data_IF_197055213224
#
_entry.id   IF_197055213224
#
_cell.length_a   1.000
_cell.length_b   1.000
_cell.length_c   1.000
_cell.angle_alpha   90.00
_cell.angle_beta   90.00
_cell.angle_gamma   90.00
#
_symmetry.space_group_name_H-M   'P 1'
#
loop_
_entity.id
_entity.type
_entity.pdbx_description
1 polymer ?
#
# COMPACT_ATOMS: atom_id res chain seq x y z
N UNK A 1 26.74 -26.97 7.91
CA UNK A 1 26.40 -25.67 7.98
C UNK A 1 25.78 -25.28 6.83
N UNK A 2 25.57 -26.04 5.68
CA UNK A 2 25.70 -26.19 4.65
C UNK A 2 23.64 -26.39 4.76
N UNK A 3 23.42 -27.00 5.36
CA UNK A 3 21.62 -27.44 6.04
C UNK A 3 21.38 -26.60 6.80
N UNK A 4 21.58 -25.60 7.68
CA UNK A 4 21.41 -24.34 8.45
C UNK A 4 21.65 -23.42 7.27
N UNK A 5 22.07 -23.09 6.35
CA UNK A 5 22.29 -22.01 5.11
C UNK A 5 20.73 -22.26 4.51
N UNK A 6 20.93 -23.40 4.21
CA UNK A 6 19.15 -23.52 3.35
C UNK A 6 18.13 -23.39 3.94
N UNK A 7 18.23 -23.69 5.30
CA UNK A 7 17.18 -23.37 6.24
C UNK A 7 16.64 -21.82 6.45
N UNK A 8 17.58 -20.75 6.33
CA UNK A 8 17.31 -19.58 6.67
C UNK A 8 17.09 -19.20 5.26
N UNK A 9 17.53 -19.67 4.50
CA UNK A 9 17.10 -18.95 2.57
C UNK A 9 15.45 -19.25 2.52
N UNK A 10 15.44 -20.68 3.28
CA UNK A 10 13.53 -20.97 3.16
C UNK A 10 12.95 -20.35 3.92
N UNK A 11 13.31 -19.41 4.99
CA UNK A 11 12.98 -18.86 6.09
C UNK A 11 12.52 -17.53 5.30
N UNK A 12 13.35 -17.04 4.68
CA UNK A 12 13.50 -15.48 3.66
C UNK A 12 11.97 -15.58 2.54
N UNK A 13 11.40 -17.01 2.22
CA UNK A 13 10.66 -17.38 0.76
C UNK A 13 9.60 -17.28 2.27
N UNK A 14 9.83 -17.79 2.79
CA UNK A 14 8.54 -18.30 4.39
C UNK A 14 7.64 -16.56 4.41
N UNK A 15 9.00 -15.63 5.13
CA UNK A 15 8.44 -14.51 5.33
C UNK A 15 7.60 -14.13 4.40
N UNK A 16 7.65 -14.05 2.82
CA UNK A 16 7.03 -13.20 1.74
C UNK A 16 6.51 -13.80 1.27
N UNK A 17 5.54 -15.56 1.70
CA UNK A 17 5.02 -15.83 1.53
C UNK A 17 3.56 -15.74 2.06
N UNK A 18 4.24 -15.43 3.81
CA UNK A 18 3.24 -15.31 4.64
C UNK A 18 2.37 -14.12 4.35
N UNK A 19 3.09 -13.08 3.90
CA UNK A 19 2.98 -11.74 3.86
C UNK A 19 1.80 -11.98 2.58
N UNK A 20 2.23 -12.46 1.53
CA UNK A 20 1.27 -12.91 0.57
C UNK A 20 0.26 -13.60 0.83
N UNK A 21 0.11 -14.23 1.71
CA UNK A 21 -0.93 -14.61 1.73
C UNK A 21 -2.09 -13.71 2.56
N UNK A 22 -1.48 -13.36 3.80
CA UNK A 22 -2.01 -12.61 4.35
C UNK A 22 -2.62 -11.40 3.78
N UNK A 23 -2.13 -10.78 2.85
CA UNK A 23 -2.72 -10.07 1.65
C UNK A 23 -3.25 -10.48 1.10
N UNK A 24 -3.82 -11.36 0.10
CA UNK A 24 -4.81 -12.42 -0.22
C UNK A 24 -5.85 -12.67 0.44
N UNK A 25 -5.74 -13.20 2.43
CA UNK A 25 -6.82 -13.36 2.68
C UNK A 25 -7.90 -11.68 2.91
N UNK A 26 -6.86 -10.76 3.04
CA UNK A 26 -7.50 -9.12 3.39
C UNK A 26 -8.19 -8.61 1.70
N UNK A 27 -7.91 -9.08 0.84
CA UNK A 27 -8.62 -9.20 -0.71
C UNK A 27 -9.70 -9.62 -0.60
N UNK A 28 -9.76 -10.90 -0.31
CA UNK A 28 -10.84 -11.66 -0.03
C UNK A 28 -12.13 -10.94 0.75
N UNK A 29 -11.41 -10.71 1.85
CA UNK A 29 -12.57 -10.20 3.07
C UNK A 29 -13.11 -8.94 2.24
N UNK A 30 -12.45 -7.79 1.41
CA UNK A 30 -12.51 -6.43 1.14
C UNK A 30 -13.37 -6.63 0.19
N UNK A 31 -13.41 -7.39 -1.21
CA UNK A 31 -14.25 -7.98 -1.99
C UNK A 31 -15.67 -8.66 -1.33
N UNK A 32 -15.30 -9.46 -0.56
CA UNK A 32 -16.71 -10.06 0.16
C UNK A 32 -17.51 -8.82 0.71
N UNK A 33 -17.07 -8.19 1.74
CA UNK A 33 -17.09 -7.10 2.26
C UNK A 33 -18.21 -5.57 1.27
N UNK A 34 -17.51 -5.41 0.05
CA UNK A 34 -17.77 -4.99 -1.02
C UNK A 34 -19.10 -4.95 -1.58
N UNK A 35 -19.32 -6.57 -2.00
CA UNK A 35 -20.47 -7.73 -2.29
C UNK A 35 -21.72 -6.94 -1.37
N UNK A 36 -21.28 -7.83 -0.35
CA UNK A 36 -22.23 -7.57 0.48
C UNK A 36 -22.79 -6.19 1.07
N UNK A 37 -22.58 -5.01 0.68
CA UNK A 37 -22.46 -3.79 0.50
C UNK A 37 -23.90 -3.98 -0.14
N UNK A 38 -23.30 -4.08 -1.26
CA UNK A 38 -24.10 -3.93 -2.93
C UNK A 38 -25.15 -4.76 -2.26
N UNK A 39 -25.06 -6.06 -2.41
CA UNK A 39 -26.33 -6.89 -2.33
C UNK A 39 -27.27 -6.18 -0.85
N UNK A 40 -27.11 -6.03 0.00
CA UNK A 40 -27.85 -5.53 0.75
C UNK A 40 -28.54 -4.16 0.71
N UNK A 41 -28.43 -3.12 -0.33
CA UNK A 41 -28.66 -2.22 -0.71
C UNK A 41 -29.21 -2.57 -2.00
N UNK A 42 -29.39 -3.55 -3.21
CA UNK A 42 -30.41 -3.81 -3.97
C UNK A 42 -31.47 -4.30 -3.27
N UNK A 43 -31.25 -4.76 -2.58
CA UNK A 43 -32.69 -5.93 -1.61
C UNK A 43 -33.42 -5.07 -1.05
N UNK A 44 -32.90 -3.77 -0.35
CA UNK A 44 -33.03 -2.65 0.67
C UNK A 44 -33.63 -1.71 -0.19
N UNK A 45 -33.11 -1.44 -1.30
CA UNK A 45 -33.57 -0.48 -2.38
C UNK A 45 -35.39 -0.22 -3.10
N UNK A 46 -35.95 0.52 -2.99
CA UNK A 46 -37.75 0.99 -3.13
C UNK A 46 -37.42 1.01 -4.57
N UNK A 47 -38.66 1.33 -5.36
CA UNK A 47 -38.59 1.48 -6.78
C UNK A 47 -37.88 2.98 -6.92
N UNK A 48 -37.18 3.43 -7.58
CA UNK A 48 -36.47 4.62 -7.50
C UNK A 48 -35.73 5.17 -6.32
N UNK A 49 -35.28 4.39 -5.16
CA UNK A 49 -34.01 4.45 -4.53
C UNK A 49 -32.69 4.79 -4.87
N UNK A 50 -31.89 5.80 -4.51
CA UNK A 50 -30.15 5.93 -5.00
C UNK A 50 -29.36 4.11 -4.40
N UNK A 51 -28.95 3.21 -5.50
CA UNK A 51 -27.97 2.07 -5.13
C UNK A 51 -26.87 2.63 -4.11
N UNK A 52 -26.13 3.81 -4.28
CA UNK A 52 -25.29 4.34 -3.06
C UNK A 52 -25.68 5.53 -3.12
N UNK A 53 -25.96 5.59 -1.80
CA UNK A 53 -25.89 6.60 -0.78
C UNK A 53 -24.53 7.29 -0.22
N UNK A 54 -24.46 8.65 0.29
CA UNK A 54 -23.43 9.31 0.76
C UNK A 54 -22.98 8.18 1.56
N UNK A 55 -23.68 7.52 2.48
CA UNK A 55 -23.68 6.90 3.60
C UNK A 55 -22.61 5.94 3.33
N UNK A 56 -23.22 4.78 2.65
CA UNK A 56 -22.23 3.93 1.74
C UNK A 56 -21.06 4.51 1.56
N UNK A 57 -20.73 5.47 0.66
CA UNK A 57 -19.43 6.42 0.16
C UNK A 57 -18.63 6.16 1.72
N UNK A 58 -19.12 7.11 2.52
CA UNK A 58 -18.80 7.07 3.49
C UNK A 58 -17.77 5.74 4.43
N UNK A 59 -19.03 5.18 4.61
CA UNK A 59 -18.61 3.64 5.04
C UNK A 59 -17.71 2.58 4.22
N UNK A 60 -17.75 2.55 3.35
CA UNK A 60 -16.78 2.35 2.50
C UNK A 60 -15.42 3.06 2.47
N UNK A 61 -15.38 3.93 2.49
CA UNK A 61 -14.21 5.00 2.59
C UNK A 61 -13.44 4.71 3.58
N UNK A 62 -14.08 4.81 5.09
CA UNK A 62 -13.65 4.25 5.95
C UNK A 62 -13.05 2.40 5.62
N UNK A 63 -13.71 1.87 5.94
CA UNK A 63 -13.02 -0.11 5.26
C UNK A 63 -12.26 0.25 4.56
N UNK A 64 -11.67 1.21 3.39
CA UNK A 64 -10.56 1.14 2.41
C UNK A 64 -9.47 2.23 3.49
N UNK A 65 -9.51 2.70 4.37
CA UNK A 65 -8.39 2.98 5.64
C UNK A 65 -8.25 2.23 6.09
N UNK A 66 -9.14 1.22 6.93
CA UNK A 66 -8.63 0.14 7.21
C UNK A 66 -8.14 -0.88 6.61
N UNK A 67 -7.91 -1.14 4.77
CA UNK A 67 -7.14 -1.47 3.90
C UNK A 67 -5.77 -0.97 4.49
N UNK A 68 -5.88 0.39 4.23
CA UNK A 68 -4.03 0.36 4.60
C UNK A 68 -3.50 0.80 6.01
N UNK A 69 -4.53 0.66 6.70
CA UNK A 69 -3.28 0.54 8.20
C UNK A 69 -3.10 -1.05 7.56
N UNK A 70 -4.06 -1.74 7.49
CA UNK A 70 -3.41 -3.66 7.40
C UNK A 70 -2.16 -3.82 6.69
N UNK A 71 -2.39 -2.72 5.57
CA UNK A 71 -0.84 -3.13 4.98
C UNK A 71 0.25 -2.44 5.53
N UNK A 72 -0.05 -1.44 6.38
CA UNK A 72 0.96 -1.02 7.20
C UNK A 72 0.95 -1.55 8.21
N UNK A 73 0.57 -2.63 8.84
CA UNK A 73 0.77 -3.25 9.86
C UNK A 73 1.50 -4.43 9.30
N UNK A 74 1.13 -5.02 7.95
CA UNK A 74 2.12 -6.42 7.52
C UNK A 74 3.21 -5.88 7.33
N UNK A 75 3.45 -4.57 6.41
CA UNK A 75 5.03 -3.97 6.66
C UNK A 75 5.82 -4.27 7.58
N UNK A 76 5.16 -3.52 9.10
CA UNK A 76 6.16 -3.79 10.15
C UNK A 76 5.81 -4.92 10.53
N UNK A 77 5.48 -6.47 10.50
CA UNK A 77 5.36 -7.66 10.77
C UNK A 77 6.71 -8.01 9.91
N UNK A 78 6.46 -7.77 8.88
CA UNK A 78 7.79 -8.13 7.46
C UNK A 78 9.09 -7.77 8.07
N UNK A 79 9.17 -6.62 8.29
CA UNK A 79 10.36 -5.75 8.82
C UNK A 79 11.01 -6.51 9.84
N UNK A 80 9.94 -6.70 11.04
CA UNK A 80 10.25 -7.55 11.67
C UNK A 80 11.22 -8.67 12.17
N UNK A 81 10.34 -9.77 11.38
CA UNK A 81 11.02 -11.22 10.82
C UNK A 81 11.92 -11.24 10.04
N UNK A 82 12.20 -9.78 8.92
CA UNK A 82 13.24 -9.78 8.52
C UNK A 82 14.34 -9.58 9.06
N UNK A 83 14.26 -8.59 9.98
CA UNK A 83 15.52 -8.58 11.43
C UNK A 83 15.91 -9.56 12.40
N UNK A 84 14.82 -10.50 12.86
CA UNK A 84 15.15 -11.93 13.55
C UNK A 84 15.48 -12.85 12.34
N UNK A 85 15.38 -12.87 11.11
CA UNK A 85 16.20 -13.35 10.35
C UNK A 85 18.03 -12.94 10.33
N UNK A 86 17.59 -11.91 10.61
CA UNK A 86 19.67 -11.08 9.85
C UNK A 86 20.42 -11.36 11.32
N UNK A 87 19.52 -11.26 12.46
CA UNK A 87 19.98 -11.87 13.96
C UNK A 87 20.61 -13.40 13.86
N UNK A 88 19.54 -14.02 13.41
CA UNK A 88 19.94 -15.44 13.14
C UNK A 88 21.92 -15.84 12.47
N UNK A 89 21.55 -15.10 11.71
CA UNK A 89 22.50 -15.31 10.36
C UNK A 89 24.20 -14.68 11.16
N UNK A 90 23.96 -13.62 12.25
CA UNK A 90 25.35 -13.02 12.99
C UNK A 90 25.16 -14.25 14.13
N UNK A 91 24.14 -14.76 14.62
CA UNK A 91 24.61 -15.33 15.62
C UNK A 91 24.84 -16.88 15.46
N UNK A 92 24.93 -17.24 13.83
CA UNK A 92 25.33 -18.49 13.62
C UNK A 92 26.96 -18.39 13.15
N UNK A 93 27.25 -17.10 12.67
CA UNK A 93 28.35 -16.64 12.63
C UNK A 93 29.40 -16.96 13.99
N UNK A 94 29.23 -16.16 14.95
CA UNK A 94 29.27 -16.35 16.30
C UNK A 94 29.85 -17.59 16.75
N UNK A 95 28.51 -18.40 16.50
CA UNK A 95 29.19 -20.06 16.96
C UNK A 95 29.79 -20.49 16.15
N UNK A 96 30.00 -20.21 15.11
CA UNK A 96 31.58 -21.00 14.31
C UNK A 96 32.51 -20.28 14.41
N UNK A 97 32.65 -18.91 14.93
CA UNK A 97 33.88 -18.29 15.20
C UNK A 97 35.03 -18.97 15.74
N UNK A 98 34.88 -19.58 17.02
CA UNK A 98 35.58 -20.48 17.75
C UNK A 98 35.93 -21.83 17.33
N UNK A 99 35.32 -22.08 15.90
CA UNK A 99 36.05 -23.41 15.53
C UNK A 99 36.80 -23.17 14.58
N UNK A 100 36.51 -22.00 13.62
CA UNK A 100 36.40 -22.58 12.15
C UNK A 100 37.41 -21.11 12.42
N UNK A 101 38.94 -20.67 11.53
CA UNK A 101 39.79 -19.90 11.41
C UNK A 101 39.04 -18.39 10.70
N UNK A 102 38.97 -17.51 10.99
CA UNK A 102 38.64 -15.97 10.34
C UNK A 102 38.37 -16.26 8.40
N UNK A 103 39.21 -16.43 7.75
CA UNK A 103 39.27 -16.87 6.36
C UNK A 103 38.44 -18.10 5.88
N UNK A 104 38.46 -19.04 6.36
CA UNK A 104 37.44 -20.08 6.29
C UNK A 104 36.06 -19.98 7.24
N UNK A 105 35.90 -19.52 8.12
CA UNK A 105 34.49 -18.75 7.99
C UNK A 105 33.97 -17.58 7.44
N UNK A 106 34.70 -16.78 6.84
CA UNK A 106 34.32 -16.02 5.64
C UNK A 106 34.22 -16.66 4.32
N UNK A 107 34.80 -17.38 4.16
CA UNK A 107 34.99 -18.14 2.13
C UNK A 107 33.45 -19.26 2.53
N UNK A 108 32.74 -19.97 3.78
CA UNK A 108 31.73 -20.69 3.85
C UNK A 108 30.88 -20.40 4.40
N UNK A 109 30.65 -19.02 5.22
CA UNK A 109 29.41 -18.33 5.70
C UNK A 109 29.99 -16.60 5.49
N UNK A 110 29.84 -16.43 4.08
CA UNK A 110 29.78 -14.79 3.84
C UNK A 110 28.56 -14.35 4.35
N UNK A 111 28.33 -14.00 5.58
CA UNK A 111 26.90 -13.34 5.97
C UNK A 111 27.26 -12.53 5.58
N UNK A 112 27.62 -11.12 4.94
CA UNK A 112 27.05 -9.94 4.43
C UNK A 112 27.01 -10.06 3.05
N UNK A 113 26.86 -11.08 2.20
CA UNK A 113 26.84 -11.75 1.02
C UNK A 113 25.09 -12.55 1.14
N UNK A 114 25.65 -12.90 2.25
CA UNK A 114 23.93 -13.82 2.13
C UNK A 114 22.72 -12.89 2.80
N UNK A 115 22.86 -11.94 3.58
CA UNK A 115 22.17 -10.82 4.66
C UNK A 115 21.67 -10.50 2.94
N UNK A 116 22.44 -9.43 2.03
CA UNK A 116 22.34 -8.87 1.27
C UNK A 116 21.06 -9.39 -0.31
N UNK A 117 21.64 -10.62 -0.31
CA UNK A 117 20.74 -11.13 -1.13
C UNK A 117 19.21 -11.57 -0.87
N UNK A 118 19.10 -12.35 0.21
CA UNK A 118 17.93 -12.45 1.14
C UNK A 118 16.96 -11.15 1.39
N UNK A 119 17.47 -9.76 1.65
CA UNK A 119 17.23 -8.57 1.55
C UNK A 119 16.32 -8.19 0.42
N UNK A 120 17.53 -8.04 -0.54
CA UNK A 120 16.95 -8.06 -1.62
C UNK A 120 15.69 -8.73 -2.49
N UNK A 121 15.98 -10.14 -2.02
CA UNK A 121 14.75 -10.60 -2.47
C UNK A 121 13.11 -10.25 -1.56
N UNK A 122 13.38 -10.12 -0.42
CA UNK A 122 12.17 -9.68 0.19
C UNK A 122 11.77 -8.14 -0.01
N UNK A 123 12.88 -7.16 -0.24
CA UNK A 123 12.65 -6.10 -0.61
C UNK A 123 11.63 -5.87 -2.09
N UNK A 124 12.01 -7.06 -3.48
CA UNK A 124 11.76 -6.95 -4.48
C UNK A 124 10.64 -7.73 -4.50
N UNK A 125 10.35 -8.58 -3.40
CA UNK A 125 9.18 -9.29 -3.55
C UNK A 125 7.84 -8.16 -2.89
N UNK A 126 8.37 -7.40 -1.57
CA UNK A 126 7.90 -6.55 -0.81
C UNK A 126 6.84 -5.28 -1.36
N UNK A 127 7.98 -4.58 -2.59
CA UNK A 127 7.32 -3.65 -3.62
C UNK A 127 6.30 -3.98 -4.36
N UNK A 128 6.32 -5.24 -5.01
CA UNK A 128 5.87 -5.44 -5.72
C UNK A 128 4.24 -6.00 -5.11
N UNK A 129 4.77 -6.18 -4.22
CA UNK A 129 2.82 -6.76 -3.08
C UNK A 129 2.48 -5.30 -2.76
N UNK A 130 3.11 -4.42 -2.29
CA UNK A 130 2.79 -2.82 -1.60
C UNK A 130 2.26 -2.11 -3.15
N UNK A 131 2.17 -2.45 -4.12
CA UNK A 131 1.83 -1.81 -5.43
C UNK A 131 0.78 -2.17 -6.30
N UNK A 132 0.53 -3.51 -5.78
CA UNK A 132 -0.42 -4.16 -6.09
C UNK A 132 -1.76 -4.02 -5.49
N UNK A 133 -1.76 -3.75 -4.04
CA UNK A 133 -2.25 -3.74 -2.98
C UNK A 133 -2.87 -2.30 -2.89
N UNK A 134 -1.67 -1.42 -3.32
CA UNK A 134 -2.35 0.24 -3.33
C UNK A 134 -3.07 0.48 -4.75
N UNK A 135 -2.68 -0.28 -5.46
CA UNK A 135 -3.53 0.04 -7.52
C UNK A 135 -4.66 -0.67 -6.82
N UNK A 136 -5.16 -1.58 -6.20
CA UNK A 136 -6.21 -2.36 -6.12
C UNK A 136 -6.85 -1.07 -5.22
N UNK A 137 -6.67 -0.47 -4.02
CA UNK A 137 -7.05 0.18 -3.33
C UNK A 137 -7.98 1.50 -4.12
N UNK A 138 -6.71 1.89 -5.05
CA UNK A 138 -7.16 3.10 -5.85
C UNK A 138 -8.17 2.94 -7.13
N UNK A 139 -7.86 1.49 -7.42
CA UNK A 139 -9.42 1.28 -8.59
C UNK A 139 -10.76 0.82 -7.31
N UNK A 140 -10.49 0.45 -6.25
CA UNK A 140 -11.86 0.27 -5.76
C UNK A 140 -12.06 1.37 -5.11
N UNK A 141 -11.58 2.17 -4.81
CA UNK A 141 -12.34 4.14 -4.34
C UNK A 141 -12.27 4.81 -5.98
N UNK A 142 -11.83 4.80 -6.90
CA UNK A 142 -12.30 5.17 -8.01
C UNK A 142 -14.06 4.34 -8.59
N UNK A 143 -13.94 2.97 -8.40
CA UNK A 143 -15.46 2.51 -8.91
C UNK A 143 -16.39 3.25 -7.98
N UNK A 144 -16.11 3.18 -6.27
CA UNK A 144 -17.03 3.52 -5.59
C UNK A 144 -17.40 5.15 -5.71
N UNK A 145 -16.47 6.15 -6.28
CA UNK A 145 -16.86 7.69 -6.14
C UNK A 145 -17.46 7.63 -8.00
N UNK A 146 -17.04 7.11 -8.79
CA UNK A 146 -17.94 6.80 -10.17
C UNK A 146 -18.57 6.52 -10.31
N UNK A 147 -19.65 5.47 -9.54
CA UNK A 147 -20.92 5.02 -9.16
C UNK A 147 -21.63 6.38 -8.23
N UNK A 148 -20.92 6.51 -7.13
CA UNK A 148 -21.88 7.97 -6.80
C UNK A 148 -21.75 9.41 -7.74
N UNK A 149 -21.22 9.53 -7.96
CA UNK A 149 -20.85 10.56 -9.00
C UNK A 149 -22.05 10.81 -10.48
N UNK A 150 -21.86 8.97 -10.69
CA UNK A 150 -22.88 8.83 -11.99
C UNK A 150 -24.54 9.19 -12.06
N UNK A 151 -25.02 9.25 -10.54
CA UNK A 151 -26.13 9.20 -10.13
C UNK A 151 -26.57 10.66 -9.72
N UNK A 152 -26.00 11.61 -9.65
CA UNK A 152 -25.72 12.66 -8.88
C UNK A 152 -24.70 13.60 -10.13
N UNK A 153 -25.24 14.24 -11.39
CA UNK A 153 -24.82 14.97 -12.35
C UNK A 153 -24.66 16.68 -11.42
N UNK A 154 -25.41 16.35 -10.29
CA UNK A 154 -25.32 18.28 -10.35
C UNK A 154 -23.98 18.21 -9.28
N UNK A 155 -23.25 17.23 -8.57
CA UNK A 155 -22.15 18.09 -7.46
C UNK A 155 -21.27 17.84 -8.61
N UNK A 156 -21.26 16.99 -10.02
CA UNK A 156 -20.17 17.13 -11.14
C UNK A 156 -19.81 18.74 -11.38
N UNK A 157 -21.34 19.37 -12.02
CA UNK A 157 -20.94 20.65 -12.16
C UNK A 157 -20.70 21.80 -11.06
N UNK A 158 -20.68 21.61 -9.82
CA UNK A 158 -20.27 21.81 -8.95
C UNK A 158 -18.84 22.00 -7.95
N UNK A 159 -18.32 20.50 -8.84
CA UNK A 159 -17.03 20.21 -8.10
C UNK A 159 -15.66 20.80 -9.12
N UNK A 160 -16.39 20.45 -10.46
CA UNK A 160 -15.27 20.61 -11.37
C UNK A 160 -14.93 22.18 -11.55
N UNK A 161 -15.49 23.13 -11.61
CA UNK A 161 -14.95 24.38 -11.60
C UNK A 161 -14.48 24.63 -10.58
N UNK A 162 -14.62 24.21 -9.59
CA UNK A 162 -13.68 24.41 -8.44
C UNK A 162 -12.44 23.48 -8.08
N UNK A 163 -12.35 22.62 -8.61
CA UNK A 163 -10.80 21.67 -8.56
C UNK A 163 -10.21 22.37 -10.09
N UNK A 164 -10.76 22.32 -10.75
CA UNK A 164 -9.71 23.34 -12.31
C UNK A 164 -9.18 24.43 -11.59
N UNK A 165 -10.05 25.94 -11.05
CA UNK A 165 -9.51 26.80 -10.64
C UNK A 165 -8.47 26.50 -9.49
N UNK A 166 -8.27 25.45 -8.72
CA UNK A 166 -7.46 25.63 -7.45
C UNK A 166 -6.60 24.44 -8.49
N UNK A 167 -6.08 23.68 -9.28
CA UNK A 167 -5.66 23.56 -10.18
C UNK A 167 -4.62 24.36 -10.57
N UNK A 168 -5.46 25.56 -11.32
CA UNK A 168 -5.00 26.89 -12.42
C UNK A 168 -3.93 27.49 -11.14
N UNK A 169 -4.54 27.91 -10.18
CA UNK A 169 -3.89 28.78 -9.27
C UNK A 169 -2.27 27.84 -8.49
N UNK A 170 -2.51 26.67 -8.69
CA UNK A 170 -1.34 25.63 -8.54
C UNK A 170 -0.16 26.29 -9.58
N UNK A 171 -0.49 25.83 -10.68
CA UNK A 171 0.55 25.47 -11.76
C UNK A 171 0.78 26.48 -12.46
N UNK A 172 -0.23 28.19 -12.45
CA UNK A 172 0.20 29.42 -12.70
C UNK A 172 -0.08 30.42 -11.70
N UNK A 173 0.71 30.55 -10.38
CA UNK A 173 1.27 31.04 -9.80
C UNK A 173 1.21 32.48 -10.35
N UNK A 174 1.87 32.84 -11.40
CA UNK A 174 2.45 34.09 -12.28
C UNK A 174 1.18 35.19 -12.52
N UNK A 175 0.24 34.93 -12.76
CA UNK A 175 -0.90 35.73 -13.37
C UNK A 175 -1.48 36.72 -12.68
N UNK A 176 -1.24 36.93 -11.24
CA UNK A 176 -1.68 37.68 -10.30
C UNK A 176 -0.94 38.92 -10.04
N UNK A 177 0.22 38.94 -10.44
CA UNK A 177 1.28 40.06 -10.00
C UNK A 177 0.81 41.57 -10.91
N UNK A 178 0.55 40.82 -12.50
CA UNK A 178 0.26 41.96 -13.63
C UNK A 178 -0.97 43.00 -13.34
N UNK A 179 -1.77 42.49 -12.76
CA UNK A 179 -3.36 43.40 -12.85
C UNK A 179 -3.33 44.27 -11.69
N UNK A 180 -2.20 44.16 -10.77
CA UNK A 180 -2.12 45.47 -9.42
C UNK A 180 -0.95 46.69 -10.00
N UNK A 181 -0.26 46.08 -10.87
CA UNK A 181 0.61 47.70 -11.75
C UNK A 181 0.12 48.48 -12.54
N UNK A 182 -1.09 48.04 -13.33
CA UNK A 182 -1.85 48.72 -14.14
C UNK A 182 -2.91 50.06 -13.51
N UNK A 183 -3.36 50.11 -12.46
CA UNK A 183 -3.99 50.75 -11.47
C UNK A 183 -3.97 51.86 -10.79
N UNK A 184 -2.23 51.95 -10.84
CA UNK A 184 -1.74 52.52 -9.82
C UNK A 184 -0.63 53.84 -11.21
N UNK A 185 -0.73 53.84 -12.46
CA UNK A 185 -0.95 54.88 -13.48
C UNK A 185 -1.67 55.99 -13.78
N UNK A 186 -2.87 55.83 -13.46
CA UNK A 186 -4.13 56.79 -13.69
C UNK A 186 -4.20 57.13 -12.65
N UNK A 187 -3.62 57.82 -11.66
CA UNK A 187 -4.27 59.26 -10.67
C UNK A 187 -2.62 59.64 -10.28
#
# INVERSE_FOLDING_TARGET
ISEMLISQADKASEITKNMLATLKTSFWSLISFFITVILVKIVSAKTGDTIISGEIVILMGVFLLFSFVYLWLSECEVNEEKNRLFDRYTTIKDRYKDLLNEDDLNKIIDTDALKSKDDSYIQKRRKVYRRVWISFNIIMLLTVLGMYFYKTPSLIESVIPKVKNHLSELFNPHEKTNDKDQNKKEK
#
